data_IF_338458661658
#
_entry.id   IF_338458661658
#
_cell.length_a   1.000
_cell.length_b   1.000
_cell.length_c   1.000
_cell.angle_alpha   90.00
_cell.angle_beta   90.00
_cell.angle_gamma   90.00
#
_symmetry.space_group_name_H-M   'P 1'
#
loop_
_entity.id
_entity.type
_entity.pdbx_description
1 polymer ?
#
# COMPACT_ATOMS: atom_id res chain seq x y z
N UNK A 1 33.65 1.71 -4.77
CA UNK A 1 32.38 2.26 -4.26
C UNK A 1 31.81 3.46 -3.35
N UNK A 2 30.94 4.08 -4.59
CA UNK A 2 30.74 5.64 -3.80
C UNK A 2 29.87 5.43 -2.52
N UNK A 3 29.52 5.93 -0.99
CA UNK A 3 28.92 5.38 -0.29
C UNK A 3 28.28 6.63 -0.30
N UNK A 4 26.38 5.66 -0.14
CA UNK A 4 25.35 6.26 -0.60
C UNK A 4 25.01 6.06 1.55
N UNK A 5 23.86 7.06 1.75
CA UNK A 5 23.20 7.49 3.24
C UNK A 5 22.70 5.80 3.67
N UNK A 6 21.69 5.12 2.65
CA UNK A 6 21.34 3.89 3.29
C UNK A 6 22.16 2.82 3.35
N UNK A 7 24.22 2.79 3.20
CA UNK A 7 24.58 1.64 3.98
C UNK A 7 25.00 1.70 5.09
N UNK A 8 25.20 2.51 5.79
CA UNK A 8 25.11 2.68 6.85
C UNK A 8 23.54 3.31 8.17
N UNK A 9 22.64 3.36 6.70
CA UNK A 9 21.42 3.19 7.70
C UNK A 9 20.78 2.24 8.59
N UNK A 10 20.27 2.66 9.47
CA UNK A 10 19.50 1.80 10.86
C UNK A 10 17.85 1.92 10.39
N UNK A 11 17.64 0.76 10.08
CA UNK A 11 15.93 0.58 9.55
C UNK A 11 14.79 0.09 10.77
N UNK A 12 13.81 1.19 11.35
CA UNK A 12 12.91 0.38 12.25
C UNK A 12 12.07 0.12 11.39
N UNK A 13 11.17 -1.02 11.43
CA UNK A 13 9.85 -0.84 10.65
C UNK A 13 8.43 -0.69 11.90
N UNK A 14 7.89 0.34 11.68
CA UNK A 14 6.41 0.45 12.36
C UNK A 14 5.22 0.01 11.73
N UNK A 15 4.52 -1.27 12.57
CA UNK A 15 3.60 -1.40 12.24
C UNK A 15 2.41 -0.31 12.79
N UNK A 16 1.56 0.36 11.93
CA UNK A 16 0.83 1.64 12.01
C UNK A 16 -0.50 1.29 13.38
N UNK A 17 -1.07 0.20 13.14
CA UNK A 17 -2.09 -0.67 13.77
C UNK A 17 -1.85 -0.75 15.27
N UNK A 18 -0.51 -1.07 15.42
CA UNK A 18 -0.08 -1.50 16.77
C UNK A 18 1.42 -0.83 17.50
N UNK A 19 1.24 0.41 17.04
CA UNK A 19 2.56 1.22 17.50
C UNK A 19 1.79 2.02 18.44
N UNK A 20 1.22 2.52 18.14
CA UNK A 20 0.96 3.88 19.31
C UNK A 20 -0.64 5.09 18.63
N UNK A 21 -1.46 4.76 19.94
CA UNK A 21 -2.89 5.21 19.98
C UNK A 21 -2.27 6.87 20.30
N UNK A 22 -3.40 8.11 19.57
CA UNK A 22 -3.34 8.92 19.81
C UNK A 22 -4.61 9.73 20.02
N UNK A 23 -5.55 9.02 19.94
CA UNK A 23 -6.76 9.42 19.89
C UNK A 23 -7.64 8.79 20.80
N UNK A 24 -7.57 7.53 21.04
CA UNK A 24 -8.73 6.77 22.27
C UNK A 24 -8.87 5.77 21.35
N UNK A 25 -9.56 5.30 20.29
CA UNK A 25 -9.88 4.32 19.31
C UNK A 25 -9.60 2.95 19.44
N UNK A 26 -8.10 2.72 20.07
CA UNK A 26 -7.47 1.46 20.50
C UNK A 26 -6.68 1.19 19.01
N UNK A 27 -6.51 1.99 17.87
CA UNK A 27 -5.68 1.28 17.34
C UNK A 27 -4.49 2.71 17.14
N UNK A 28 -3.47 2.30 17.01
CA UNK A 28 -2.69 3.07 16.36
C UNK A 28 -2.54 3.72 15.36
N UNK A 29 -2.51 5.35 15.09
CA UNK A 29 -2.46 6.17 14.20
C UNK A 29 -1.07 7.12 13.86
N UNK A 30 -1.60 7.68 12.92
CA UNK A 30 0.35 8.54 12.25
C UNK A 30 0.39 9.64 13.49
N UNK A 31 -0.45 10.17 14.35
CA UNK A 31 0.14 11.26 15.18
C UNK A 31 0.90 11.04 16.31
N UNK A 32 0.55 9.34 16.63
CA UNK A 32 1.06 8.82 17.39
C UNK A 32 2.33 8.05 17.10
N UNK A 33 2.60 8.16 15.96
CA UNK A 33 3.88 7.65 15.56
C UNK A 33 4.89 8.99 15.58
N UNK A 34 4.16 10.15 14.68
CA UNK A 34 4.73 11.35 14.98
C UNK A 34 5.46 11.70 16.65
N UNK A 35 4.63 11.08 17.36
CA UNK A 35 4.76 11.57 18.57
C UNK A 35 5.69 10.88 19.51
N UNK A 36 6.56 10.19 18.77
CA UNK A 36 7.37 8.91 19.44
C UNK A 36 8.58 9.34 18.25
N UNK A 37 8.76 10.36 17.84
CA UNK A 37 10.03 10.67 17.12
C UNK A 37 10.97 10.89 17.78
N UNK A 38 10.64 11.29 18.87
CA UNK A 38 12.24 11.81 19.90
C UNK A 38 13.06 10.18 20.09
N UNK A 39 11.82 9.67 20.39
CA UNK A 39 12.31 8.12 21.18
C UNK A 39 13.30 7.37 19.87
N UNK A 40 12.48 7.44 18.87
CA UNK A 40 13.32 6.64 17.55
C UNK A 40 14.44 7.60 17.14
N UNK A 41 14.46 8.88 17.37
CA UNK A 41 15.68 9.15 17.15
C UNK A 41 16.70 9.14 18.15
N UNK A 42 16.46 9.59 19.25
CA UNK A 42 17.33 8.80 20.85
C UNK A 42 17.40 7.19 20.60
N UNK A 43 17.18 6.43 20.30
CA UNK A 43 17.29 5.20 19.99
C UNK A 43 18.47 4.71 18.30
N UNK A 44 18.29 5.87 17.98
CA UNK A 44 19.81 5.90 17.28
C UNK A 44 19.07 5.44 15.20
N UNK A 45 17.99 5.35 14.54
CA UNK A 45 17.05 4.99 13.76
C UNK A 45 17.52 5.97 12.85
N UNK A 46 17.77 5.93 11.46
CA UNK A 46 17.98 6.85 10.43
C UNK A 46 16.55 6.90 9.23
N UNK A 47 15.79 5.80 9.32
CA UNK A 47 14.78 5.32 8.24
C UNK A 47 13.68 4.94 9.47
N UNK A 48 12.33 5.03 8.87
CA UNK A 48 11.17 4.22 9.34
C UNK A 48 10.80 3.62 7.96
N UNK A 49 10.55 1.94 8.15
CA UNK A 49 9.88 1.00 7.03
C UNK A 49 8.23 1.21 7.64
N UNK A 50 7.51 2.15 7.26
CA UNK A 50 6.50 2.14 7.86
C UNK A 50 5.20 1.08 6.82
N UNK A 51 5.00 0.18 7.63
CA UNK A 51 4.09 -0.73 6.68
C UNK A 51 2.29 0.02 6.66
N UNK A 52 1.41 -0.43 5.75
CA UNK A 52 0.48 0.44 4.76
C UNK A 52 -0.42 1.36 5.51
N UNK A 53 -0.46 2.37 5.39
CA UNK A 53 -1.32 3.32 5.75
C UNK A 53 -2.26 4.17 4.45
N UNK A 54 -2.19 3.38 3.87
CA UNK A 54 -2.67 3.88 2.50
C UNK A 54 -4.50 3.60 2.78
N UNK A 55 -5.09 4.11 2.05
CA UNK A 55 -6.62 3.79 2.33
C UNK A 55 -7.43 2.16 1.66
N UNK A 56 -7.83 1.43 2.36
CA UNK A 56 -8.09 0.14 2.50
C UNK A 56 -9.52 -0.23 3.25
N UNK A 57 -9.96 -1.42 2.73
CA UNK A 57 -11.22 -2.15 3.47
C UNK A 57 -10.18 -2.69 4.75
N UNK A 58 -9.42 -3.32 5.04
CA UNK A 58 -8.51 -3.45 5.75
C UNK A 58 -8.61 -5.08 5.95
N UNK A 59 -8.73 -5.67 5.12
CA UNK A 59 -9.24 -7.11 5.04
C UNK A 59 -7.76 -8.14 5.49
N UNK A 60 -6.63 -7.49 4.96
CA UNK A 60 -5.42 -7.68 4.86
C UNK A 60 -4.48 -6.50 5.66
N UNK A 61 -5.25 -5.60 6.78
CA UNK A 61 -4.59 -5.03 7.29
C UNK A 61 -3.81 -3.65 7.08
N UNK A 62 -4.51 -3.60 5.54
CA UNK A 62 -3.77 -2.53 4.72
C UNK A 62 -2.81 -2.72 3.68
N UNK A 63 -2.43 -3.78 3.30
CA UNK A 63 -1.83 -4.77 2.38
C UNK A 63 -3.29 -5.02 0.43
N UNK A 64 -4.88 -4.48 1.06
CA UNK A 64 -5.72 -4.38 -0.18
C UNK A 64 -5.91 -2.67 0.16
N UNK A 65 -4.88 -2.32 -0.43
CA UNK A 65 -5.33 -0.83 -1.28
C UNK A 65 -6.50 -0.25 -2.14
N UNK A 66 -7.68 0.24 -1.91
CA UNK A 66 -8.18 1.02 -2.50
C UNK A 66 -7.91 2.01 -2.96
N UNK A 67 -7.30 2.78 -2.44
CA UNK A 67 -6.45 3.87 -3.22
C UNK A 67 -5.21 4.44 -2.42
N UNK A 68 -4.32 4.47 -3.24
CA UNK A 68 -2.52 4.79 -3.09
C UNK A 68 -2.20 6.19 -2.57
N UNK A 69 -3.05 6.98 -3.03
CA UNK A 69 -2.93 8.23 -2.87
C UNK A 69 -3.59 8.96 -2.03
N UNK A 70 -4.50 8.20 -1.24
CA UNK A 70 -5.06 8.97 -0.36
C UNK A 70 -4.46 7.93 1.49
N UNK A 71 -4.81 8.54 2.58
CA UNK A 71 -4.69 7.54 3.89
C UNK A 71 -6.17 7.41 4.16
N UNK A 72 -5.17 6.12 5.17
CA UNK A 72 -7.10 5.36 5.45
C UNK A 72 -7.45 6.68 6.74
N UNK A 73 -8.86 6.59 6.97
CA UNK A 73 -9.38 7.64 8.13
C UNK A 73 -8.79 7.39 9.45
N UNK A 74 -8.49 5.99 9.39
CA UNK A 74 -7.95 4.78 10.72
C UNK A 74 -6.72 5.52 11.13
N UNK A 75 -6.00 5.86 10.20
CA UNK A 75 -4.70 6.23 10.44
C UNK A 75 -4.47 8.20 10.46
N UNK A 76 -5.44 8.75 10.22
CA UNK A 76 -5.45 10.36 10.18
C UNK A 76 -6.11 10.04 8.58
N UNK A 77 -5.22 11.46 8.74
CA UNK A 77 -5.22 12.15 7.16
C UNK A 77 -3.74 12.56 5.91
N UNK A 78 -3.83 13.13 5.21
CA UNK A 78 -2.82 13.19 4.07
C UNK A 78 -2.00 14.05 5.37
N UNK A 79 -2.58 15.38 5.95
CA UNK A 79 -1.90 16.17 6.69
C UNK A 79 -1.34 15.90 7.56
N UNK A 80 -1.64 14.62 8.25
CA UNK A 80 -0.77 14.39 9.20
C UNK A 80 0.00 13.17 9.13
N UNK A 81 0.12 12.78 7.29
CA UNK A 81 1.15 12.07 6.82
C UNK A 81 2.73 13.02 6.76
N UNK A 82 1.54 14.36 6.41
CA UNK A 82 3.07 15.17 5.62
C UNK A 82 3.63 15.62 7.04
N UNK A 83 2.95 15.83 8.25
CA UNK A 83 3.68 16.20 9.60
C UNK A 83 4.61 15.49 9.62
N UNK A 84 4.66 13.66 9.21
CA UNK A 84 5.31 12.66 10.09
C UNK A 84 6.35 12.73 8.81
N UNK A 85 6.25 12.99 7.91
CA UNK A 85 7.36 13.00 6.69
C UNK A 85 8.22 14.11 7.52
N UNK A 86 7.87 15.71 7.75
CA UNK A 86 8.45 17.09 7.83
C UNK A 86 9.17 16.74 9.22
N UNK A 87 8.20 16.21 10.50
CA UNK A 87 9.00 16.01 11.69
C UNK A 87 9.66 15.00 11.43
N UNK A 88 10.01 14.04 10.46
CA UNK A 88 11.15 12.70 10.63
C UNK A 88 12.88 13.36 10.16
N UNK A 89 12.33 14.60 8.77
CA UNK A 89 13.28 15.01 8.00
C UNK A 89 13.82 16.03 9.30
N UNK A 90 13.04 16.93 10.11
CA UNK A 90 14.11 17.53 11.29
C UNK A 90 14.79 16.66 12.32
N UNK A 91 14.77 15.32 12.30
CA UNK A 91 15.57 14.61 13.23
C UNK A 91 16.04 13.49 12.29
N UNK A 92 16.29 13.71 11.15
CA UNK A 92 17.17 13.13 9.73
C UNK A 92 16.50 11.54 10.13
N UNK A 93 15.30 11.33 10.51
CA UNK A 93 14.81 9.78 10.33
C UNK A 93 14.07 10.10 8.29
N UNK A 94 14.25 9.40 8.12
CA UNK A 94 13.56 9.07 6.53
C UNK A 94 12.58 8.22 7.02
N UNK A 95 11.14 8.40 5.85
CA UNK A 95 10.16 7.53 5.79
C UNK A 95 10.04 6.90 4.48
N UNK A 96 10.03 5.22 4.79
CA UNK A 96 10.09 4.51 3.49
C UNK A 96 8.52 4.01 3.45
N UNK A 97 8.63 4.33 2.07
CA UNK A 97 6.88 3.55 2.37
C UNK A 97 6.33 2.45 1.96
N UNK A 98 5.81 1.04 2.54
CA UNK A 98 5.89 0.36 2.12
C UNK A 98 5.14 0.10 0.55
N UNK A 99 5.47 -0.62 -0.38
CA UNK A 99 5.16 -0.23 -1.83
C UNK A 99 4.05 -1.86 -2.21
N UNK A 100 3.13 -1.79 -2.51
CA UNK A 100 2.07 -2.71 -2.57
C UNK A 100 1.55 -2.81 -4.11
N UNK A 101 2.41 -3.14 -5.12
CA UNK A 101 1.91 -2.83 -6.19
C UNK A 101 1.57 -4.40 -7.06
N UNK A 102 1.86 -5.79 -6.59
CA UNK A 102 1.13 -7.05 -7.01
C UNK A 102 0.03 -6.72 -7.16
N UNK A 103 -0.90 -6.28 -6.36
CA UNK A 103 -2.46 -6.17 -6.27
C UNK A 103 -2.90 -4.95 -5.79
N UNK A 104 -4.48 -4.85 -6.04
CA UNK A 104 -4.66 -3.83 -5.06
C UNK A 104 -5.92 -4.34 -4.42
N UNK A 105 -6.80 -3.59 -3.93
CA UNK A 105 -8.10 -3.73 -3.35
C UNK A 105 -8.88 -4.34 -4.33
N UNK A 106 -10.27 -5.22 -4.28
CA UNK A 106 -11.25 -5.24 -4.97
C UNK A 106 -11.89 -4.06 -4.95
N UNK A 107 -12.12 -3.17 -4.05
CA UNK A 107 -12.48 -1.89 -4.09
C UNK A 107 -11.99 -0.68 -4.39
N UNK A 108 -10.84 -0.87 -5.17
CA UNK A 108 -9.96 -0.01 -5.68
C UNK A 108 -10.83 0.53 -6.78
N UNK A 109 -10.96 1.38 -7.55
CA UNK A 109 -11.60 2.22 -8.69
C UNK A 109 -11.20 1.58 -9.65
N UNK A 110 -10.07 1.31 -10.20
CA UNK A 110 -9.62 0.17 -11.29
C UNK A 110 -10.47 -0.92 -11.64
N UNK A 111 -10.28 -1.77 -10.41
CA UNK A 111 -11.30 -2.96 -10.43
C UNK A 111 -12.59 -2.66 -10.36
N UNK A 112 -12.99 -1.95 -9.54
CA UNK A 112 -14.69 -1.68 -10.05
C UNK A 112 -14.98 -1.59 -11.48
N UNK A 113 -14.32 -0.46 -11.93
CA UNK A 113 -14.76 -0.20 -13.52
C UNK A 113 -14.36 -1.54 -14.26
N UNK A 114 -12.98 -2.07 -14.17
CA UNK A 114 -12.82 -3.19 -15.00
C UNK A 114 -13.97 -4.58 -14.80
N UNK A 115 -14.87 -4.68 -13.53
CA UNK A 115 -15.94 -5.45 -13.42
C UNK A 115 -16.66 -4.99 -14.13
N UNK A 116 -17.56 -3.39 -13.48
CA UNK A 116 -18.50 -2.62 -14.20
C UNK A 116 -18.37 -2.88 -15.49
N UNK A 117 -17.32 -2.59 -16.47
CA UNK A 117 -17.23 -1.99 -17.78
C UNK A 117 -15.90 -3.12 -18.44
N UNK A 118 -16.33 -4.53 -18.78
CA UNK A 118 -15.09 -5.01 -19.58
C UNK A 118 -14.70 -4.47 -20.79
N UNK A 119 -15.34 -3.51 -21.51
CA UNK A 119 -14.53 -2.82 -22.80
C UNK A 119 -13.36 -1.30 -22.37
N UNK A 120 -13.97 -0.84 -20.57
CA UNK A 120 -12.62 0.03 -19.86
C UNK A 120 -11.47 -0.58 -20.37
N UNK A 121 -10.21 0.15 -20.67
CA UNK A 121 -8.80 0.46 -21.04
C UNK A 121 -8.56 -0.26 -19.20
N UNK A 122 -9.19 0.03 -17.76
CA UNK A 122 -9.15 -0.56 -17.33
C UNK A 122 -9.46 -2.09 -16.85
N UNK A 123 -10.49 -2.93 -17.52
CA UNK A 123 -10.40 -4.17 -17.27
C UNK A 123 -8.90 -4.79 -17.54
N UNK A 124 -8.28 -4.87 -18.60
CA UNK A 124 -6.71 -5.36 -19.03
C UNK A 124 -5.35 -4.75 -17.83
N UNK A 125 -5.87 -3.95 -16.61
CA UNK A 125 -5.34 -3.42 -15.40
C UNK A 125 -5.55 -4.62 -14.27
N UNK A 126 -6.05 -5.89 -14.53
CA UNK A 126 -6.43 -7.31 -13.27
C UNK A 126 -6.19 -8.57 -14.85
N UNK A 127 -6.01 -9.39 -13.74
CA UNK A 127 -5.71 -10.71 -14.89
C UNK A 127 -7.20 -11.72 -14.95
N UNK A 128 -7.60 -11.54 -16.00
CA UNK A 128 -8.93 -12.58 -16.25
C UNK A 128 -9.09 -13.54 -17.28
N UNK A 129 -9.75 -14.41 -16.86
CA UNK A 129 -9.73 -15.60 -18.03
C UNK A 129 -11.07 -16.43 -18.04
N UNK A 130 -11.59 -17.48 -18.61
CA UNK A 130 -12.49 -17.90 -18.88
C UNK A 130 -12.51 -19.27 -18.33
N UNK A 131 -11.16 -20.07 -18.34
CA UNK A 131 -11.17 -21.00 -18.13
C UNK A 131 -10.04 -20.79 -16.91
N UNK A 132 -9.93 -21.22 -15.61
CA UNK A 132 -9.08 -21.40 -14.59
C UNK A 132 -7.85 -22.53 -14.65
N UNK A 133 -6.59 -21.77 -14.38
CA UNK A 133 -5.96 -22.76 -13.80
C UNK A 133 -5.82 -23.74 -12.53
N UNK A 134 -4.88 -24.43 -12.13
CA UNK A 134 -4.76 -25.08 -10.52
C UNK A 134 -3.58 -24.15 -9.50
N UNK A 135 -3.69 -23.04 -9.85
CA UNK A 135 -2.81 -22.61 -9.14
C UNK A 135 -3.46 -21.62 -7.82
N UNK A 136 -3.07 -22.44 -6.52
CA UNK A 136 -3.72 -21.96 -5.45
C UNK A 136 -3.23 -20.75 -4.88
N UNK A 137 -4.23 -19.74 -3.96
CA UNK A 137 -3.77 -18.50 -3.28
C UNK A 137 -2.83 -19.00 -1.91
N UNK A 138 -2.36 -17.95 -1.42
CA UNK A 138 -1.37 -17.85 -0.42
C UNK A 138 -2.13 -17.61 0.76
N UNK A 139 -3.25 -17.73 0.97
CA UNK A 139 -4.76 -17.76 1.85
C UNK A 139 -5.64 -18.96 1.99
N UNK A 140 -4.82 -20.09 0.58
CA UNK A 140 -5.81 -21.17 1.00
C UNK A 140 -7.09 -21.20 -0.09
N UNK A 141 -6.96 -21.93 -0.92
CA UNK A 141 -8.29 -22.47 -1.86
C UNK A 141 -7.57 -21.91 -3.61
N UNK A 142 -8.19 -22.09 -4.44
CA UNK A 142 -8.05 -21.77 -5.68
C UNK A 142 -7.18 -19.73 -5.93
N UNK A 143 -6.82 -19.72 -6.62
CA UNK A 143 -5.49 -18.07 -6.84
C UNK A 143 -6.94 -17.78 -7.97
N UNK A 144 -8.18 -18.01 -8.42
CA UNK A 144 -8.98 -17.63 -9.49
C UNK A 144 -10.81 -17.92 -8.87
N UNK A 145 -10.92 -16.50 -8.53
CA UNK A 145 -12.48 -16.26 -8.16
C UNK A 145 -13.19 -16.08 -8.98
N UNK A 146 -14.52 -16.37 -8.83
CA UNK A 146 -15.09 -16.26 -10.19
C UNK A 146 -16.16 -14.91 -10.19
N UNK A 147 -16.06 -14.12 -10.99
CA UNK A 147 -16.75 -12.62 -10.86
C UNK A 147 -18.62 -13.32 -11.67
N UNK A 148 -19.40 -13.20 -11.31
CA UNK A 148 -20.21 -13.00 -11.68
C UNK A 148 -21.18 -12.44 -12.85
N UNK A 149 -20.60 -10.60 -12.36
CA UNK A 149 -20.87 -9.74 -13.53
C UNK A 149 -20.43 -9.47 -14.60
N UNK A 150 -19.00 -10.05 -14.78
CA UNK A 150 -18.20 -10.04 -15.72
C UNK A 150 -18.26 -11.53 -16.65
N UNK A 151 -18.63 -12.46 -15.94
CA UNK A 151 -18.95 -13.73 -16.47
C UNK A 151 -17.53 -14.52 -16.47
N UNK A 152 -16.41 -14.02 -15.86
CA UNK A 152 -15.04 -14.38 -16.04
C UNK A 152 -14.45 -14.80 -14.37
N UNK A 153 -13.19 -15.24 -14.59
CA UNK A 153 -12.36 -15.17 -13.56
C UNK A 153 -11.61 -14.21 -13.22
N UNK A 154 -10.96 -14.17 -12.00
CA UNK A 154 -10.17 -13.20 -11.90
C UNK A 154 -8.55 -13.78 -10.97
N UNK A 155 -7.66 -13.48 -11.09
CA UNK A 155 -6.34 -13.44 -10.14
C UNK A 155 -6.60 -13.19 -8.79
N UNK A 156 -5.96 -13.89 -8.05
CA UNK A 156 -5.97 -13.16 -6.71
C UNK A 156 -4.94 -14.10 -6.24
N UNK A 157 -3.39 -14.47 -6.01
CA UNK A 157 -2.65 -14.94 -5.55
C UNK A 157 -2.59 -14.80 -3.56
N UNK A 158 -3.75 -13.89 -2.92
CA UNK A 158 -4.21 -13.26 -1.48
C UNK A 158 -5.00 -13.55 -1.60
N UNK A 159 -6.19 -12.49 -0.39
CA UNK A 159 -6.64 -12.24 -0.73
C UNK A 159 -8.03 -12.67 -1.33
N UNK A 160 -9.67 -13.10 -2.06
CA UNK A 160 -10.20 -13.06 -2.84
C UNK A 160 -10.30 -11.34 -3.02
N UNK A 161 -10.45 -10.61 -2.08
CA UNK A 161 -10.46 -9.00 -2.24
C UNK A 161 -8.96 -8.17 -2.60
N UNK A 162 -7.89 -9.18 -2.94
CA UNK A 162 -6.77 -8.87 -3.39
C UNK A 162 -6.66 -8.58 -4.95
N UNK A 163 -7.14 -8.58 -6.01
CA UNK A 163 -7.05 -9.05 -7.37
C UNK A 163 -5.62 -8.93 -7.89
N UNK A 164 -4.71 -9.70 -8.75
CA UNK A 164 -3.85 -9.11 -9.00
C UNK A 164 -3.69 -8.01 -10.47
N UNK A 165 -2.54 -7.49 -10.08
CA UNK A 165 -2.46 -6.54 -11.22
C UNK A 165 -1.95 -6.83 -12.66
N UNK A 166 -2.16 -6.71 -13.36
CA UNK A 166 -1.52 -7.15 -15.13
C UNK A 166 -0.57 -6.59 -15.07
N UNK A 167 0.60 -6.98 -14.79
CA UNK A 167 2.26 -6.01 -15.37
C UNK A 167 2.39 -6.08 -16.66
N UNK A 168 1.49 -6.88 -17.38
CA UNK A 168 2.07 -7.05 -18.71
C UNK A 168 1.22 -5.68 -19.68
N UNK A 169 0.73 -5.45 -18.92
CA UNK A 169 0.03 -4.00 -18.93
C UNK A 169 0.81 -2.65 -19.42
N UNK A 170 1.44 -2.28 -20.30
CA UNK A 170 2.21 -1.06 -20.27
C UNK A 170 1.61 0.48 -19.59
N UNK A 171 0.46 0.76 -20.11
CA UNK A 171 -0.51 1.43 -19.16
C UNK A 171 -0.82 1.31 -17.51
N UNK A 172 -1.20 -0.13 -17.10
CA UNK A 172 -0.87 -0.37 -15.83
C UNK A 172 0.49 -0.11 -15.35
N UNK A 173 1.43 -0.19 -15.58
CA UNK A 173 3.09 0.28 -15.53
C UNK A 173 2.83 1.91 -15.05
N UNK A 174 2.66 2.22 -16.07
CA UNK A 174 2.94 3.79 -15.82
C UNK A 174 1.93 4.46 -14.73
N UNK A 175 0.66 3.92 -14.87
CA UNK A 175 0.02 4.60 -13.71
C UNK A 175 0.89 4.29 -11.99
N UNK A 176 1.65 3.32 -11.43
CA UNK A 176 1.90 3.37 -10.50
C UNK A 176 3.21 3.19 -10.68
N UNK A 177 3.92 4.05 -11.98
CA UNK A 177 4.82 4.60 -11.64
C UNK A 177 4.74 6.55 -11.11
N UNK A 178 3.16 6.65 -11.83
CA UNK A 178 2.94 7.91 -11.82
C UNK A 178 2.92 8.16 -9.86
N UNK A 179 1.90 7.01 -9.45
CA UNK A 179 1.52 6.95 -7.93
C UNK A 179 3.21 7.05 -7.19
N UNK A 180 4.33 6.46 -7.69
CA UNK A 180 5.00 6.40 -6.87
C UNK A 180 5.74 7.57 -6.82
N UNK A 181 6.06 8.51 -7.97
CA UNK A 181 6.37 9.71 -8.30
C UNK A 181 5.46 10.56 -6.97
N UNK A 182 4.20 10.65 -7.06
CA UNK A 182 3.41 11.58 -6.08
C UNK A 182 3.99 11.18 -5.19
N UNK A 183 4.51 10.24 -4.48
CA UNK A 183 4.93 10.07 -2.82
C UNK A 183 6.40 10.07 -2.77
N UNK A 184 7.35 9.76 -3.90
CA UNK A 184 8.86 10.60 -4.06
C UNK A 184 8.74 12.14 -3.97
N UNK A 185 7.56 12.90 -4.90
CA UNK A 185 7.47 14.29 -4.49
C UNK A 185 6.92 14.91 -3.26
N UNK A 186 6.49 14.26 -2.38
CA UNK A 186 6.30 14.09 -1.28
C UNK A 186 7.22 14.43 -0.21
N UNK A 187 8.28 13.73 -0.52
CA UNK A 187 9.71 14.13 -0.03
C UNK A 187 10.15 12.61 1.30
N UNK A 188 9.85 11.18 0.38
CA UNK A 188 9.73 9.92 1.46
C UNK A 188 11.32 9.69 1.01
N UNK A 189 11.69 8.95 1.51
CA UNK A 189 13.39 8.26 1.79
C UNK A 189 13.36 6.98 0.65
N UNK A 190 11.98 6.61 0.33
CA UNK A 190 12.40 5.08 -0.27
C UNK A 190 10.94 4.47 -0.06
#
# INVERSE_FOLDING_TARGET
MEQKWWHNAVIYQVYPKSFKDSNGDGIGDLKGITSKLDYLEKLGITAIWLSPVYKSPMDDNGYDISDYEDIASIFGTMEDMEELIAEGQKRKIKIIMDLVVNHTSDEHAWFIEARENPDSPKRDFYIWRDEPNGIMSAFSGSAWEFDEASGQYYLHNFSKKQPDLNWENEELRHQIYDMMNFWIDKGIGG
#
